data_IF_210452651695
#
_entry.id   IF_210452651695
#
_cell.length_a   1.000
_cell.length_b   1.000
_cell.length_c   1.000
_cell.angle_alpha   90.00
_cell.angle_beta   90.00
_cell.angle_gamma   90.00
#
_symmetry.space_group_name_H-M   'P 1'
#
loop_
_entity.id
_entity.type
_entity.pdbx_description
1 polymer ?
#
# COMPACT_ATOMS: atom_id res chain seq x y z
N UNK A 1 18.71 1.24 -16.48
CA UNK A 1 18.28 1.93 -15.28
C UNK A 1 18.64 0.37 -14.45
N UNK A 2 18.41 0.55 -12.93
CA UNK A 2 18.81 -0.59 -12.10
C UNK A 2 17.46 -1.65 -12.22
N UNK A 3 16.17 -0.80 -11.55
CA UNK A 3 14.67 -0.94 -11.79
C UNK A 3 14.01 -1.37 -13.44
N UNK A 4 13.62 -2.14 -13.74
CA UNK A 4 12.49 -2.30 -15.08
C UNK A 4 11.27 -3.13 -14.83
N UNK A 5 10.96 -3.04 -13.75
CA UNK A 5 9.66 -3.32 -12.98
C UNK A 5 9.34 -2.75 -11.87
N UNK A 6 8.30 -1.93 -11.85
CA UNK A 6 7.64 -1.04 -10.73
C UNK A 6 6.59 -1.58 -10.55
N UNK A 7 6.24 -1.90 -9.40
CA UNK A 7 4.75 -2.43 -8.73
C UNK A 7 4.38 -1.59 -7.75
N UNK A 8 3.22 -1.14 -7.81
CA UNK A 8 2.58 0.54 -7.05
C UNK A 8 1.07 -0.41 -5.90
N UNK A 9 1.69 -0.23 -5.15
CA UNK A 9 0.30 0.07 -4.03
C UNK A 9 -0.76 0.80 -5.12
N UNK A 10 -1.85 0.79 -4.58
CA UNK A 10 -3.32 1.76 -5.46
C UNK A 10 -3.63 2.85 -4.63
N UNK A 11 -4.42 3.00 -3.27
CA UNK A 11 -4.51 3.48 -2.39
C UNK A 11 -3.61 4.41 -1.18
N UNK A 12 -4.04 5.55 -1.25
CA UNK A 12 -2.60 6.26 -1.00
C UNK A 12 -1.64 6.38 -1.49
N UNK A 13 -0.96 5.57 -2.36
CA UNK A 13 0.11 5.19 -3.51
C UNK A 13 -0.05 5.84 -4.66
N UNK A 14 -1.11 5.65 -5.63
CA UNK A 14 -1.48 5.88 -6.66
C UNK A 14 -2.87 7.27 -6.67
N UNK A 15 -3.82 6.58 -6.07
CA UNK A 15 -4.98 7.48 -6.26
C UNK A 15 -4.79 7.64 -4.55
N UNK A 16 -6.25 8.71 -4.04
CA UNK A 16 -6.58 9.32 -2.92
C UNK A 16 -8.64 8.71 -3.45
N UNK A 17 -8.29 7.53 -2.67
CA UNK A 17 -9.86 7.24 -2.46
C UNK A 17 -10.06 6.96 -0.49
N UNK A 18 -9.94 7.93 0.03
CA UNK A 18 -10.14 7.90 1.07
C UNK A 18 -11.54 8.54 1.97
N UNK A 19 -12.26 8.95 0.92
CA UNK A 19 -13.16 10.18 1.34
C UNK A 19 -13.99 8.55 0.80
N UNK A 20 -14.42 8.15 -0.48
CA UNK A 20 -15.37 6.82 -1.43
C UNK A 20 -14.90 6.21 -0.02
N UNK A 21 -14.03 5.34 0.33
CA UNK A 21 -13.51 4.39 1.90
C UNK A 21 -14.44 4.87 3.27
N UNK A 22 -13.95 5.85 3.66
CA UNK A 22 -14.81 6.44 5.05
C UNK A 22 -16.15 6.74 4.50
N UNK A 23 -16.97 7.04 3.90
CA UNK A 23 -18.34 7.24 3.41
C UNK A 23 -18.81 5.82 3.60
N UNK A 24 -18.34 4.58 3.02
CA UNK A 24 -18.55 2.76 2.34
C UNK A 24 -17.78 2.42 3.98
N UNK A 25 -17.50 2.32 4.67
CA UNK A 25 -17.16 1.93 6.01
C UNK A 25 -18.05 2.81 7.17
N UNK A 26 -18.56 4.01 7.26
CA UNK A 26 -19.19 4.83 8.03
C UNK A 26 -20.72 4.66 7.53
N UNK A 27 -21.27 3.91 6.57
CA UNK A 27 -22.70 3.86 6.26
C UNK A 27 -23.17 2.32 6.58
N UNK A 28 -21.70 1.50 6.82
CA UNK A 28 -21.53 0.19 7.61
C UNK A 28 -21.92 -0.06 8.88
N UNK A 29 -20.79 0.70 9.82
CA UNK A 29 -20.58 1.11 10.97
C UNK A 29 -22.01 1.08 11.89
N UNK A 30 -22.43 2.64 11.16
CA UNK A 30 -23.62 2.99 11.63
C UNK A 30 -25.19 2.22 11.35
N UNK A 31 -25.18 1.97 10.38
CA UNK A 31 -26.10 0.99 10.32
C UNK A 31 -26.44 -0.19 11.23
N UNK A 32 -24.87 -0.84 11.91
CA UNK A 32 -24.96 -1.60 12.66
C UNK A 32 -24.43 -1.21 14.08
N UNK A 33 -25.14 0.28 14.69
CA UNK A 33 -24.77 0.91 15.51
C UNK A 33 -23.42 0.93 16.30
N UNK A 34 -22.26 0.92 15.15
CA UNK A 34 -21.41 1.42 15.82
C UNK A 34 -20.73 2.75 15.58
N UNK A 35 -21.28 3.76 16.44
CA UNK A 35 -21.39 5.16 15.95
C UNK A 35 -19.75 5.96 16.75
N UNK A 36 -19.53 7.10 16.51
CA UNK A 36 -18.43 7.65 17.06
C UNK A 36 -17.11 7.57 16.88
N UNK A 37 -16.70 6.96 15.66
CA UNK A 37 -15.51 6.26 14.61
C UNK A 37 -15.50 6.63 14.13
N UNK A 38 -13.83 8.21 14.06
CA UNK A 38 -13.34 9.22 13.13
C UNK A 38 -13.25 8.59 11.86
N UNK A 39 -13.20 9.56 11.08
CA UNK A 39 -12.54 9.46 9.88
C UNK A 39 -10.77 9.26 10.03
N UNK A 40 -10.44 9.46 10.80
CA UNK A 40 -8.55 9.20 10.92
C UNK A 40 -8.43 7.71 11.34
N UNK A 41 -9.46 7.29 12.00
CA UNK A 41 -9.16 5.95 12.69
C UNK A 41 -9.84 5.29 11.26
N UNK A 42 -10.73 5.06 10.47
CA UNK A 42 -10.97 4.98 9.43
C UNK A 42 -9.49 5.24 8.47
N UNK A 43 -9.64 5.96 8.37
CA UNK A 43 -8.30 6.29 7.26
C UNK A 43 -6.98 5.66 7.55
N UNK A 44 -6.93 5.00 9.10
CA UNK A 44 -5.70 4.14 9.35
C UNK A 44 -5.88 2.75 9.12
N UNK A 45 -6.80 2.16 8.42
CA UNK A 45 -7.14 0.98 8.20
C UNK A 45 -7.27 0.59 6.78
N UNK A 46 -6.76 2.21 5.83
CA UNK A 46 -6.33 1.80 4.70
C UNK A 46 -5.23 0.95 4.24
N UNK A 47 -5.16 -0.31 3.16
CA UNK A 47 -4.29 -0.64 3.11
C UNK A 47 -4.83 -2.31 3.44
N UNK A 48 -5.66 -2.66 4.40
CA UNK A 48 -5.85 -4.01 5.08
C UNK A 48 -7.07 -4.31 4.33
N UNK A 49 -7.08 -5.58 4.78
CA UNK A 49 -8.64 -6.08 4.02
C UNK A 49 -9.65 -5.68 4.85
N UNK A 50 -10.83 -5.66 4.43
CA UNK A 50 -12.20 -4.93 4.57
C UNK A 50 -12.73 -6.01 6.19
N UNK A 51 -12.21 -7.11 6.26
CA UNK A 51 -12.41 -7.90 7.45
C UNK A 51 -11.69 -7.15 8.67
N UNK A 52 -10.22 -7.53 8.36
CA UNK A 52 -9.55 -7.09 9.19
C UNK A 52 -9.67 -5.44 9.71
N UNK A 53 -9.97 -4.29 8.66
CA UNK A 53 -10.45 -3.29 9.35
C UNK A 53 -12.07 -3.25 9.53
N UNK A 54 -13.13 -3.55 9.58
CA UNK A 54 -14.26 -3.50 10.03
C UNK A 54 -13.91 -4.31 12.19
N UNK A 55 -13.17 -5.61 11.75
CA UNK A 55 -12.74 -5.99 13.34
C UNK A 55 -12.11 -5.11 14.39
N UNK A 56 -11.04 -4.21 13.72
CA UNK A 56 -10.06 -2.60 14.30
C UNK A 56 -11.25 -1.87 14.72
N UNK A 57 -12.16 -1.55 13.51
CA UNK A 57 -13.38 -0.64 13.95
C UNK A 57 -14.06 -0.48 14.80
N UNK A 58 -15.24 -2.14 15.34
CA UNK A 58 -16.26 -2.58 15.38
C UNK A 58 -15.46 -3.34 17.06
N UNK A 59 -14.57 -3.85 16.70
CA UNK A 59 -13.84 -5.13 17.84
C UNK A 59 -14.74 -6.30 17.59
N UNK A 60 -16.10 -6.20 16.57
CA UNK A 60 -16.03 -8.08 16.14
C UNK A 60 -15.31 -8.47 15.11
N UNK A 61 -15.28 -10.37 16.05
CA UNK A 61 -13.91 -11.35 15.05
C UNK A 61 -14.85 -12.28 14.83
N UNK A 62 -16.18 -12.05 14.92
CA UNK A 62 -17.34 -13.51 14.34
C UNK A 62 -16.78 -13.18 12.57
N UNK A 63 -16.26 -13.87 12.03
CA UNK A 63 -16.28 -14.33 10.75
C UNK A 63 -17.04 -13.69 9.88
N UNK A 64 -18.47 -14.67 10.42
CA UNK A 64 -20.10 -14.60 9.35
C UNK A 64 -19.95 -13.00 9.44
N UNK A 65 -20.18 -12.55 10.56
CA UNK A 65 -20.51 -10.87 10.78
C UNK A 65 -19.66 -9.53 10.21
N UNK A 66 -18.14 -10.05 9.86
CA UNK A 66 -17.16 -9.64 9.26
C UNK A 66 -17.80 -10.04 7.74
N UNK A 67 -17.94 -10.79 7.18
CA UNK A 67 -18.61 -11.26 5.69
C UNK A 67 -19.45 -10.56 5.57
N UNK A 68 -21.02 -10.31 6.33
CA UNK A 68 -21.76 -9.59 6.43
C UNK A 68 -21.42 -7.77 5.52
N UNK A 69 -20.49 -7.25 6.54
CA UNK A 69 -19.77 -5.99 6.57
C UNK A 69 -19.35 -6.03 5.43
N UNK A 70 -18.78 -7.02 4.93
CA UNK A 70 -17.79 -6.92 3.76
C UNK A 70 -18.84 -6.61 2.24
N UNK A 71 -19.78 -7.47 2.34
CA UNK A 71 -21.26 -7.49 1.37
C UNK A 71 -21.70 -6.13 1.44
N UNK A 72 -21.89 -5.65 2.39
CA UNK A 72 -22.36 -4.47 2.72
C UNK A 72 -21.75 -3.08 2.20
N UNK A 73 -20.41 -3.09 2.70
CA UNK A 73 -19.37 -2.43 1.93
C UNK A 73 -19.18 -2.33 0.34
N UNK A 74 -19.09 -3.62 0.19
CA UNK A 74 -19.57 -3.66 -1.28
C UNK A 74 -19.88 -2.92 -2.35
N UNK A 75 -21.35 -3.05 -1.51
CA UNK A 75 -22.81 -2.29 -2.04
C UNK A 75 -22.55 -0.92 -1.79
N UNK A 76 -22.31 -0.23 -1.04
CA UNK A 76 -21.81 1.16 -0.92
C UNK A 76 -20.73 1.67 -1.88
N UNK A 77 -20.00 0.58 -1.62
CA UNK A 77 -18.56 1.34 -3.08
C UNK A 77 -19.61 1.23 -4.47
N UNK A 78 -19.93 0.62 -4.71
CA UNK A 78 -21.09 0.69 -6.21
C UNK A 78 -20.99 2.10 -5.94
N UNK A 79 -21.76 3.08 -5.27
CA UNK A 79 -22.33 4.20 -5.33
C UNK A 79 -21.10 5.13 -5.48
N UNK A 80 -19.99 5.25 -3.97
CA UNK A 80 -19.58 5.88 -3.59
C UNK A 80 -18.06 5.61 -4.05
N UNK A 81 -17.44 4.86 -4.05
CA UNK A 81 -16.24 4.73 -4.42
C UNK A 81 -15.36 5.35 -5.95
N UNK A 82 -15.59 5.01 -6.58
CA UNK A 82 -15.15 5.89 -7.98
C UNK A 82 -15.21 7.77 -7.64
N UNK A 83 -16.50 7.59 -7.77
CA UNK A 83 -16.88 8.92 -7.82
C UNK A 83 -15.50 10.19 -6.58
N UNK A 84 -15.41 9.06 -6.07
CA UNK A 84 -14.72 10.02 -5.16
C UNK A 84 -13.22 9.22 -4.64
N UNK A 85 -12.77 8.64 -5.85
CA UNK A 85 -11.51 8.61 -6.07
C UNK A 85 -10.24 9.01 -7.10
N UNK A 86 -9.53 9.93 -6.74
CA UNK A 86 -8.87 10.76 -7.55
C UNK A 86 -7.29 10.25 -7.35
N UNK A 87 -6.76 10.30 -9.07
CA UNK A 87 -5.29 10.08 -8.63
C UNK A 87 -4.52 11.24 -8.36
N UNK A 88 -3.51 10.87 -7.75
CA UNK A 88 -2.42 12.23 -7.27
C UNK A 88 -1.85 13.08 -8.29
N UNK A 89 -2.10 14.50 -8.26
CA UNK A 89 -1.37 15.05 -9.75
C UNK A 89 -0.04 14.66 -10.68
N UNK A 90 0.80 13.80 -9.74
CA UNK A 90 2.14 13.91 -10.40
C UNK A 90 1.95 12.06 -11.17
N UNK A 91 0.52 11.06 -10.56
CA UNK A 91 0.45 9.89 -10.90
C UNK A 91 0.73 9.36 -12.26
N UNK A 92 -0.29 10.14 -13.10
CA UNK A 92 -0.29 9.79 -14.31
C UNK A 92 1.21 10.26 -15.32
N UNK A 93 1.46 11.49 -14.91
CA UNK A 93 2.96 12.09 -15.44
C UNK A 93 4.09 10.94 -15.49
N UNK A 94 3.86 10.57 -13.73
CA UNK A 94 5.48 9.50 -13.27
C UNK A 94 5.37 7.93 -13.96
N UNK A 95 3.69 8.11 -14.41
CA UNK A 95 3.67 6.48 -15.06
C UNK A 95 3.91 5.99 -16.30
N UNK A 96 3.86 7.47 -16.63
CA UNK A 96 4.26 7.50 -18.03
C UNK A 96 5.46 8.08 -18.98
N UNK A 97 6.11 8.91 -17.81
CA UNK A 97 7.52 8.58 -17.72
C UNK A 97 8.32 7.20 -17.55
N UNK A 98 7.65 6.67 -16.55
CA UNK A 98 8.15 5.26 -16.05
C UNK A 98 8.13 3.94 -17.49
N UNK A 99 7.16 4.19 -17.80
CA UNK A 99 6.56 3.43 -19.23
C UNK A 99 7.39 3.73 -20.79
N UNK A 100 7.53 5.29 -20.68
CA UNK A 100 8.60 5.64 -21.94
C UNK A 100 10.08 4.97 -21.85
N UNK A 101 10.25 4.80 -20.72
CA UNK A 101 11.74 4.53 -20.03
C UNK A 101 12.00 3.01 -20.88
N UNK A 102 10.55 2.03 -21.32
CA UNK A 102 10.93 0.93 -21.50
C UNK A 102 10.44 0.03 -20.05
N UNK A 103 10.00 0.54 -18.81
CA UNK A 103 9.41 0.18 -17.55
C UNK A 103 8.20 -1.03 -17.71
N UNK A 104 8.29 -2.12 -17.14
CA UNK A 104 7.53 -2.87 -16.91
C UNK A 104 6.06 -1.97 -15.89
N UNK A 105 4.61 -2.09 -15.21
CA UNK A 105 4.05 -1.48 -14.32
C UNK A 105 2.95 -2.32 -13.73
N UNK A 106 3.08 -2.55 -12.57
CA UNK A 106 1.91 -3.13 -12.39
C UNK A 106 1.23 -2.66 -11.10
N UNK A 107 -0.08 -3.59 -10.56
CA UNK A 107 -0.58 -2.58 -9.43
C UNK A 107 -0.43 -4.31 -8.47
N UNK A 108 -0.49 -3.82 -7.09
CA UNK A 108 -1.04 -4.79 -5.69
C UNK A 108 -1.62 -4.46 -5.26
N UNK A 109 -2.89 -4.47 -4.90
CA UNK A 109 -3.35 -3.51 -4.16
C UNK A 109 -4.59 -4.68 -3.20
N UNK A 110 -5.26 -4.58 -1.98
CA UNK A 110 -5.69 -5.75 -1.39
C UNK A 110 -7.56 -4.75 -1.89
N UNK A 111 -7.20 -3.77 -2.39
CA UNK A 111 -8.64 -3.29 -3.25
C UNK A 111 -8.94 -4.30 -4.42
N UNK A 112 -10.23 -4.39 -4.68
CA UNK A 112 -11.17 -5.47 -5.45
C UNK A 112 -10.12 -4.45 -7.19
N UNK A 113 -9.79 -5.76 -8.18
CA UNK A 113 -9.08 -5.52 -9.13
C UNK A 113 -9.96 -4.71 -10.03
N UNK A 114 -11.48 -5.22 -9.91
CA UNK A 114 -12.53 -4.39 -10.88
C UNK A 114 -12.79 -2.92 -10.40
N UNK A 115 -12.67 -2.90 -8.62
CA UNK A 115 -12.64 -1.27 -9.08
C UNK A 115 -11.03 -0.36 -9.03
N UNK A 116 -9.95 -1.14 -9.36
CA UNK A 116 -8.81 -0.27 -9.78
C UNK A 116 -8.91 -0.42 -11.23
N UNK A 117 -9.75 -1.21 -12.13
CA UNK A 117 -10.28 -0.92 -13.58
C UNK A 117 -10.90 0.16 -13.95
N UNK A 118 -11.85 0.48 -12.91
CA UNK A 118 -12.73 1.62 -13.02
C UNK A 118 -12.03 2.74 -13.33
N UNK A 119 -11.29 2.92 -12.83
CA UNK A 119 -10.26 4.34 -12.11
C UNK A 119 -9.37 4.44 -13.56
N UNK A 120 -8.67 3.71 -13.58
CA UNK A 120 -7.62 3.00 -14.07
C UNK A 120 -7.86 3.45 -16.11
N UNK A 121 -9.24 2.63 -16.17
CA UNK A 121 -9.41 2.50 -17.66
C UNK A 121 -10.17 3.87 -18.17
N UNK A 122 -10.11 5.01 -17.13
CA UNK A 122 -10.68 6.13 -17.78
C UNK A 122 -9.61 6.96 -18.01
N UNK A 123 -8.04 6.68 -17.49
CA UNK A 123 -7.26 7.66 -17.46
C UNK A 123 -6.11 7.06 -18.39
N UNK A 124 -5.62 6.01 -18.46
CA UNK A 124 -4.84 5.30 -19.26
C UNK A 124 -5.23 4.47 -20.32
N UNK A 125 -4.86 4.13 -21.63
CA UNK A 125 -4.77 3.29 -22.60
C UNK A 125 -5.45 1.91 -21.95
N UNK A 126 -6.04 1.06 -23.00
CA UNK A 126 -5.63 -0.07 -22.65
C UNK A 126 -4.35 -0.72 -22.11
N UNK A 127 -4.55 -1.77 -21.93
CA UNK A 127 -3.66 -2.56 -21.82
C UNK A 127 -1.63 -1.75 -21.30
N UNK A 128 -2.51 -0.47 -20.67
CA UNK A 128 -0.83 0.56 -20.21
C UNK A 128 -0.35 -0.39 -19.10
N UNK A 129 -1.33 -1.07 -17.73
CA UNK A 129 -0.32 -1.43 -16.53
C UNK A 129 -0.22 -3.11 -17.36
N UNK A 130 0.80 -3.67 -16.95
CA UNK A 130 1.32 -4.86 -17.48
C UNK A 130 0.58 -6.13 -16.66
N UNK A 131 0.08 -5.86 -15.41
CA UNK A 131 -0.77 -6.44 -14.44
C UNK A 131 -1.71 -5.98 -13.30
N UNK A 132 -2.28 -6.21 -12.92
CA UNK A 132 -3.31 -5.65 -11.80
C UNK A 132 -3.26 -7.02 -10.81
N UNK A 133 -3.22 -6.82 -9.70
CA UNK A 133 -3.50 -7.68 -9.10
C UNK A 133 -4.43 -7.33 -7.80
N UNK A 134 -5.56 -7.26 -7.79
CA UNK A 134 -6.31 -7.47 -6.26
C UNK A 134 -6.61 -8.08 -5.58
N UNK A 135 -7.52 -7.90 -4.49
CA UNK A 135 -7.62 -8.57 -3.22
C UNK A 135 -7.93 -9.97 -3.76
N UNK A 136 -8.96 -9.85 -4.76
CA UNK A 136 -9.60 -11.19 -5.32
C UNK A 136 -8.84 -12.39 -5.88
N UNK A 137 -7.84 -11.73 -6.28
CA UNK A 137 -7.14 -12.55 -7.40
C UNK A 137 -6.21 -13.65 -6.11
N UNK A 138 -6.01 -13.43 -5.12
CA UNK A 138 -4.89 -13.67 -3.93
C UNK A 138 -6.05 -14.42 -2.95
N UNK A 139 -4.94 -15.86 -2.40
CA UNK A 139 -5.62 -16.60 -1.12
C UNK A 139 -5.08 -15.92 -0.23
N UNK A 140 -3.82 -15.26 0.21
CA UNK A 140 -3.61 -14.50 1.15
C UNK A 140 -3.37 -12.81 0.95
N UNK A 141 -3.77 -11.83 1.40
CA UNK A 141 -3.92 -10.51 1.55
C UNK A 141 -2.39 -9.73 1.91
N UNK A 142 -1.98 -8.78 1.44
CA UNK A 142 -0.99 -8.06 2.14
C UNK A 142 -0.75 -8.18 3.55
N UNK A 143 0.10 -8.37 4.66
CA UNK A 143 1.65 -8.41 3.99
C UNK A 143 2.40 -9.52 3.31
N UNK A 144 1.24 -10.70 3.26
CA UNK A 144 1.92 -12.05 2.65
C UNK A 144 2.04 -11.42 0.63
N UNK A 145 3.47 -12.09 0.65
CA UNK A 145 4.17 -11.75 -0.81
C UNK A 145 3.79 -12.05 -1.91
N UNK A 146 2.37 -13.01 -2.14
CA UNK A 146 1.99 -13.65 -3.48
C UNK A 146 1.31 -12.94 -4.20
N UNK A 147 1.15 -11.97 -4.03
CA UNK A 147 0.73 -11.23 -4.78
C UNK A 147 2.03 -10.63 -5.78
N UNK A 148 2.96 -10.13 -5.00
CA UNK A 148 4.33 -9.67 -5.93
C UNK A 148 4.84 -10.96 -6.25
N UNK A 149 4.92 -12.01 -5.61
CA UNK A 149 5.38 -13.17 -6.25
C UNK A 149 4.17 -13.59 -7.60
N UNK A 150 3.23 -13.30 -7.52
CA UNK A 150 2.35 -13.58 -8.88
C UNK A 150 2.71 -12.75 -9.99
N UNK A 151 2.73 -11.34 -9.52
CA UNK A 151 2.88 -10.58 -10.56
C UNK A 151 4.51 -11.06 -11.38
N UNK A 152 5.48 -10.72 -10.75
CA UNK A 152 7.01 -11.69 -10.78
C UNK A 152 6.89 -13.00 -11.48
N UNK A 153 6.19 -13.66 -10.95
CA UNK A 153 6.11 -14.91 -12.18
C UNK A 153 5.39 -14.49 -13.85
N UNK A 154 4.25 -14.06 -13.63
CA UNK A 154 3.19 -13.58 -14.59
C UNK A 154 4.02 -12.42 -15.42
N UNK A 155 4.66 -11.82 -15.35
CA UNK A 155 5.69 -10.71 -16.21
C UNK A 155 7.01 -11.32 -16.22
N UNK A 156 7.86 -12.21 -16.23
CA UNK A 156 8.89 -13.02 -16.51
C UNK A 156 9.68 -12.12 -15.99
N UNK A 157 10.04 -11.45 -14.71
CA UNK A 157 10.69 -10.63 -13.97
C UNK A 157 11.20 -10.96 -12.82
N UNK A 158 12.74 -11.14 -12.50
CA UNK A 158 13.39 -11.23 -11.25
C UNK A 158 13.41 -9.82 -10.17
N UNK A 159 13.44 -10.47 -9.09
CA UNK A 159 13.35 -9.42 -7.81
C UNK A 159 13.95 -8.58 -7.59
N UNK A 160 15.41 -9.02 -7.94
CA UNK A 160 16.63 -7.42 -8.10
C UNK A 160 16.35 -6.39 -9.06
N UNK A 161 15.92 -6.75 -10.09
CA UNK A 161 14.82 -5.77 -10.86
C UNK A 161 14.00 -5.30 -10.98
N UNK A 162 13.08 -5.55 -9.76
CA UNK A 162 12.07 -5.17 -9.38
C UNK A 162 11.73 -4.22 -8.17
N UNK A 163 10.98 -2.92 -8.60
CA UNK A 163 10.52 -2.10 -7.03
C UNK A 163 9.36 -2.31 -6.66
N UNK A 164 8.75 -2.44 -5.48
CA UNK A 164 7.45 -2.00 -4.77
C UNK A 164 7.44 -0.91 -4.33
N UNK A 165 6.59 0.04 -4.60
CA UNK A 165 6.24 1.25 -3.90
C UNK A 165 4.71 1.26 -3.60
N UNK A 166 4.92 2.17 -1.89
CA UNK A 166 3.69 1.53 -1.27
C UNK A 166 3.53 2.78 -0.52
N UNK A 167 2.56 2.83 0.53
CA UNK A 167 2.36 4.06 1.00
C UNK A 167 2.23 3.68 3.09
N UNK A 168 2.47 2.42 3.31
CA UNK A 168 1.96 1.80 4.63
C UNK A 168 2.94 0.88 5.02
N UNK A 169 3.24 -0.02 6.30
CA UNK A 169 3.93 -0.22 7.00
C UNK A 169 3.55 -1.99 6.59
N UNK A 170 2.33 -2.32 5.68
CA UNK A 170 1.98 -3.15 5.31
C UNK A 170 2.68 -3.93 3.90
N UNK A 171 2.88 -2.13 3.15
CA UNK A 171 3.33 -2.47 1.55
C UNK A 171 4.75 -2.80 2.17
N UNK A 172 5.54 -2.08 3.00
CA UNK A 172 7.10 -2.37 3.61
C UNK A 172 7.20 -3.95 3.67
N UNK A 173 6.38 -4.67 4.77
CA UNK A 173 6.22 -5.88 5.52
C UNK A 173 5.92 -6.85 3.97
N UNK A 174 4.93 -6.00 3.11
CA UNK A 174 5.13 -7.61 1.87
C UNK A 174 6.46 -7.67 0.85
N UNK A 175 6.95 -6.58 0.49
CA UNK A 175 8.21 -5.90 0.12
C UNK A 175 9.31 -6.48 0.14
N UNK A 176 9.50 -6.85 1.77
CA UNK A 176 10.65 -7.26 2.70
C UNK A 176 10.04 -8.83 2.24
N UNK A 177 9.39 -9.30 2.56
CA UNK A 177 8.51 -10.93 2.48
C UNK A 177 8.39 -11.21 1.02
N UNK A 178 8.99 -10.55 0.25
CA UNK A 178 8.53 -10.92 -1.50
C UNK A 178 10.46 -11.21 -1.71
N UNK A 179 10.97 -9.91 -0.77
CA UNK A 179 12.81 -10.15 -1.17
C UNK A 179 12.79 -8.95 -2.36
N UNK A 180 11.98 -7.54 -2.46
CA UNK A 180 12.28 -7.15 -3.53
C UNK A 180 12.49 -5.68 -2.53
N UNK A 181 13.11 -4.73 -3.62
CA UNK A 181 13.54 -3.34 -2.77
C UNK A 181 11.84 -2.64 -2.60
N UNK A 182 12.07 -1.73 -1.96
CA UNK A 182 10.67 -0.68 -1.27
C UNK A 182 11.00 0.36 -1.72
N UNK A 183 10.19 1.55 -1.80
CA UNK A 183 9.77 2.94 -1.37
C UNK A 183 8.86 3.11 -1.12
N UNK A 184 8.77 3.89 -0.65
CA UNK A 184 7.80 4.51 0.42
C UNK A 184 7.58 5.91 0.02
N UNK A 185 6.09 6.03 0.50
CA UNK A 185 5.04 7.42 -0.14
C UNK A 185 4.84 8.25 0.81
N UNK A 186 4.61 9.02 1.41
CA UNK A 186 4.16 9.47 2.33
C UNK A 186 2.61 10.57 1.79
N UNK A 187 2.04 9.64 1.48
CA UNK A 187 0.40 10.55 0.81
C UNK A 187 -0.56 9.87 1.46
N UNK A 188 0.03 8.99 2.49
CA UNK A 188 -1.22 8.14 3.48
C UNK A 188 -1.00 8.53 4.67
N UNK A 189 -1.66 7.72 5.87
CA UNK A 189 -1.34 8.02 7.08
C UNK A 189 -0.36 7.51 8.23
N UNK A 190 0.63 6.69 7.40
CA UNK A 190 1.53 6.07 7.59
C UNK A 190 2.98 7.54 7.91
N UNK A 191 3.29 7.49 8.73
CA UNK A 191 4.54 8.83 8.87
C UNK A 191 6.07 8.26 8.41
N UNK A 192 6.98 8.92 8.16
CA UNK A 192 8.33 8.56 7.97
C UNK A 192 8.60 7.58 8.56
N UNK A 193 8.59 8.08 10.14
CA UNK A 193 9.05 7.57 11.30
C UNK A 193 8.77 6.13 11.28
N UNK A 194 7.72 5.25 10.91
CA UNK A 194 7.15 4.41 11.13
C UNK A 194 7.36 3.23 9.69
N UNK A 195 7.66 3.96 8.82
CA UNK A 195 8.59 3.38 7.47
C UNK A 195 10.34 3.22 7.57
N UNK A 196 10.87 4.15 7.93
CA UNK A 196 12.42 4.13 7.87
C UNK A 196 12.70 2.80 9.04
N UNK A 197 11.83 2.21 9.63
CA UNK A 197 12.47 0.92 10.18
C UNK A 197 12.30 0.14 9.64
N UNK A 198 11.49 0.09 8.05
CA UNK A 198 12.05 -1.03 7.29
C UNK A 198 12.93 -1.15 6.22
N UNK A 199 13.52 -2.69 5.74
CA UNK A 199 14.16 -2.09 5.00
C UNK A 199 13.56 -1.34 3.29
N UNK A 200 14.32 -0.58 3.13
CA UNK A 200 13.57 0.73 2.23
C UNK A 200 15.02 1.26 1.35
N UNK A 201 15.14 1.79 -0.09
CA UNK A 201 15.28 2.24 -0.68
C UNK A 201 15.58 3.74 -0.24
N UNK A 202 14.42 4.44 -0.57
CA UNK A 202 14.25 5.87 -0.44
C UNK A 202 12.55 5.83 0.45
N UNK A 203 12.68 7.47 0.87
CA UNK A 203 10.75 7.63 2.03
C UNK A 203 10.68 8.74 1.01
N UNK A 204 10.08 8.92 0.12
CA UNK A 204 9.29 9.83 -0.50
C UNK A 204 8.44 10.69 -0.27
N UNK A 205 8.43 12.46 -0.23
CA UNK A 205 6.98 12.97 0.35
C UNK A 205 5.42 12.27 -1.04
N UNK A 206 5.74 12.35 -2.08
CA UNK A 206 5.12 11.67 -3.07
C UNK A 206 5.79 11.13 -4.48
N UNK A 207 5.56 10.51 -5.37
CA UNK A 207 5.81 9.77 -6.56
C UNK A 207 6.73 10.24 -7.41
N UNK A 208 6.70 12.39 -7.47
CA UNK A 208 7.84 13.03 -8.20
C UNK A 208 9.03 12.39 -8.29
N UNK A 209 9.61 12.30 -7.57
CA UNK A 209 11.07 11.72 -7.60
C UNK A 209 11.44 10.34 -8.27
N UNK A 210 10.35 9.47 -8.04
CA UNK A 210 10.64 8.41 -8.20
C UNK A 210 11.25 7.94 -9.85
N UNK A 211 11.07 8.46 -11.05
CA UNK A 211 11.66 8.25 -12.05
C UNK A 211 13.62 8.67 -11.74
N UNK A 212 13.85 9.51 -11.32
CA UNK A 212 15.16 9.66 -11.07
C UNK A 212 15.44 8.74 -9.73
N UNK A 213 14.77 7.71 -9.19
CA UNK A 213 15.59 6.91 -8.14
C UNK A 213 16.80 6.24 -8.34
N UNK A 214 16.85 5.88 -9.32
CA UNK A 214 17.92 5.35 -10.21
C UNK A 214 19.37 6.12 -9.93
N UNK A 215 19.30 7.31 -9.64
CA UNK A 215 20.77 8.62 -9.47
C UNK A 215 20.96 8.75 -8.26
N UNK A 216 19.77 7.86 -6.65
CA UNK A 216 20.30 8.50 -5.82
C UNK A 216 21.56 7.26 -5.19
N UNK A 217 22.32 7.12 -4.63
CA UNK A 217 23.22 6.13 -4.31
C UNK A 217 22.07 5.37 -3.39
N UNK A 218 22.28 3.89 -2.84
CA UNK A 218 21.77 3.55 -2.36
C UNK A 218 21.64 3.77 -0.40
N UNK A 219 20.89 3.92 0.02
CA UNK A 219 20.89 3.86 1.68
C UNK A 219 21.63 2.52 2.03
N UNK A 220 22.62 3.02 2.58
CA UNK A 220 23.40 2.00 3.36
C UNK A 220 22.76 2.75 4.87
N UNK A 221 22.26 1.63 5.23
CA UNK A 221 22.06 1.35 6.69
C UNK A 221 23.63 2.03 7.59
N UNK A 222 23.58 2.90 8.01
CA UNK A 222 24.67 3.90 8.56
C UNK A 222 25.47 2.72 9.49
N UNK A 223 27.10 2.12 9.53
CA UNK A 223 27.47 1.00 10.12
C UNK A 223 27.70 2.04 11.45
N UNK A 224 27.53 3.08 11.67
CA UNK A 224 27.44 3.74 12.27
C UNK A 224 26.42 4.91 13.43
N UNK A 225 25.24 4.27 13.29
CA UNK A 225 24.32 4.87 14.46
C UNK A 225 25.03 4.57 15.57
N UNK A 226 25.53 6.22 16.76
CA UNK A 226 26.29 5.35 17.78
C UNK A 226 25.12 4.81 19.05
N UNK A 227 25.30 4.09 19.27
CA UNK A 227 24.93 3.34 20.30
C UNK A 227 23.83 4.06 21.79
N UNK A 228 24.59 5.30 21.56
CA UNK A 228 23.87 6.57 22.30
C UNK A 228 22.94 7.14 22.48
N UNK A 229 21.89 6.79 21.27
CA UNK A 229 20.66 7.22 20.39
C UNK A 229 19.63 6.22 21.12
N UNK A 230 19.97 5.23 21.64
CA UNK A 230 18.81 3.72 22.40
C UNK A 230 18.67 4.15 23.35
N UNK A 231 18.69 5.08 24.34
CA UNK A 231 18.56 5.51 25.45
C UNK A 231 17.77 6.99 25.99
N UNK A 232 17.11 7.77 24.61
CA UNK A 232 16.35 8.39 24.52
C UNK A 232 14.91 8.11 25.05
N UNK A 233 14.19 8.95 25.93
CA UNK A 233 13.16 8.53 26.57
C UNK A 233 11.66 8.33 25.33
N UNK A 234 11.85 7.85 24.20
CA UNK A 234 10.87 8.75 23.29
C UNK A 234 10.32 7.45 22.31
N UNK A 235 11.35 6.33 22.58
CA UNK A 235 10.87 5.01 22.12
C UNK A 235 9.88 4.34 22.50
N UNK A 236 9.00 4.00 22.20
CA UNK A 236 7.76 2.70 22.33
C UNK A 236 8.76 1.11 22.71
N UNK A 237 8.36 0.75 24.14
CA UNK A 237 9.04 -0.56 24.56
C UNK A 237 9.06 -1.61 23.45
N UNK A 238 8.02 -1.83 22.70
CA UNK A 238 7.81 -3.12 21.73
C UNK A 238 9.32 -2.84 20.64
N UNK A 239 9.79 -1.95 20.39
CA UNK A 239 10.59 -1.45 19.29
C UNK A 239 12.26 -2.50 19.72
N UNK A 240 12.14 -2.52 21.01
CA UNK A 240 13.61 -2.38 21.04
C UNK A 240 13.66 -4.41 21.91
N UNK A 241 12.76 -5.11 21.51
CA UNK A 241 12.29 -6.51 21.33
C UNK A 241 12.59 -7.49 20.34
N UNK A 242 12.60 -6.73 19.64
CA UNK A 242 12.77 -7.35 17.74
C UNK A 242 14.22 -7.12 17.75
N UNK A 243 14.79 -6.37 17.97
CA UNK A 243 16.40 -5.96 17.58
C UNK A 243 16.90 -7.09 18.31
N UNK A 244 16.96 -7.38 19.60
CA UNK A 244 17.50 -8.47 20.41
C UNK A 244 16.84 -9.70 19.87
N UNK A 245 16.30 -9.74 19.43
CA UNK A 245 16.40 -11.67 18.68
C UNK A 245 16.97 -12.14 17.13
N UNK A 246 17.39 -10.79 16.70
CA UNK A 246 18.59 -11.39 15.62
C UNK A 246 19.86 -10.83 15.19
N UNK A 247 20.46 -10.38 16.94
CA UNK A 247 22.04 -10.34 17.36
C UNK A 247 22.29 -11.11 18.23
#
# INVERSE_FOLDING_TARGET
MKYTTYLFDFDYTLADSSRGIVICFRNVLERHGHTGISDEAIKRTIGKTLEDSFSLLSGITAPETLAEYKKEYVKEADTYMTVNTFFFPETVTVLKTLKSQGAQIGIISTKFRFRIREMVDQHFPKDFFDIIIGGEDVKQAKPDPQGIKKALRRLHRQKNETLYIGDSTVDAETAQAAKVDFVGVLNGMTTREELIVYPHRQILDNLSLLPLIHKFTPYEPDKHFPEKFFYSSYFPQKIVAFYKLFH
#
